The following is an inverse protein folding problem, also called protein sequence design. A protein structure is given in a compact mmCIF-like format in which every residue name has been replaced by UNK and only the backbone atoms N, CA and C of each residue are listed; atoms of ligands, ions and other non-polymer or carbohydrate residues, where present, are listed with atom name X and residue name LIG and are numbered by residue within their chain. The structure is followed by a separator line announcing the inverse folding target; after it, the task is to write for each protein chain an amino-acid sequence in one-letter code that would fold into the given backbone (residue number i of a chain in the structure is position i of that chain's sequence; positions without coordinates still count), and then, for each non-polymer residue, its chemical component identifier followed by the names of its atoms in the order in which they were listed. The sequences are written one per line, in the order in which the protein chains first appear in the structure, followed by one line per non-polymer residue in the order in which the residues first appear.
data_IF_918027061331
#
_entry.id   IF_918027061331
#
_cell.length_a   1.000
_cell.length_b   1.000
_cell.length_c   1.000
_cell.angle_alpha   90.00
_cell.angle_beta   90.00
_cell.angle_gamma   90.00
#
_symmetry.space_group_name_H-M   'P 1'
#
loop_
_entity.id
_entity.type
_entity.pdbx_description
1 polymer ?
#
# COMPACT_ATOMS: atom_id res chain seq x y z
N UNK A 1 20.76 -30.69 40.82
CA UNK A 1 21.18 -29.77 39.82
C UNK A 1 20.34 -30.24 38.73
N UNK A 2 19.22 -29.83 37.98
CA UNK A 2 18.81 -30.15 36.52
C UNK A 2 19.90 -29.23 35.45
N UNK A 3 20.77 -29.29 34.68
CA UNK A 3 21.11 -28.87 33.54
C UNK A 3 20.32 -28.53 32.19
N UNK A 4 19.26 -27.50 32.31
CA UNK A 4 18.99 -26.92 31.28
C UNK A 4 19.40 -26.83 30.03
N UNK A 5 19.17 -27.31 29.10
CA UNK A 5 19.30 -27.55 27.11
C UNK A 5 18.73 -26.64 27.06
N UNK A 6 19.95 -25.35 26.90
CA UNK A 6 18.96 -24.28 25.46
C UNK A 6 18.91 -24.59 24.64
N UNK A 7 18.38 -25.07 23.91
CA UNK A 7 17.66 -24.57 22.59
C UNK A 7 18.32 -23.81 21.86
N UNK A 8 19.24 -23.94 21.39
CA UNK A 8 19.72 -22.80 20.59
C UNK A 8 18.46 -22.79 19.31
N UNK A 9 17.91 -21.78 19.42
CA UNK A 9 17.38 -21.06 17.69
C UNK A 9 18.46 -21.08 16.72
N UNK A 10 18.31 -21.99 15.93
CA UNK A 10 19.13 -21.76 14.66
C UNK A 10 18.95 -20.16 14.15
N UNK A 11 19.68 -19.62 13.69
CA UNK A 11 19.56 -18.49 13.04
C UNK A 11 19.40 -18.63 11.85
N UNK A 12 18.11 -17.79 11.87
CA UNK A 12 17.64 -17.89 10.14
C UNK A 12 18.65 -17.18 9.42
N UNK A 13 19.55 -18.25 8.51
CA UNK A 13 20.55 -17.46 7.79
C UNK A 13 20.23 -17.35 6.68
N UNK A 14 19.55 -15.58 6.58
CA UNK A 14 19.10 -14.62 5.61
C UNK A 14 20.56 -15.12 4.30
N UNK A 15 20.03 -15.71 3.18
CA UNK A 15 21.09 -15.92 2.11
C UNK A 15 20.65 -14.66 1.22
N UNK A 16 21.45 -13.60 1.34
CA UNK A 16 20.98 -12.91 0.23
C UNK A 16 21.82 -13.39 -0.93
N UNK A 17 20.96 -13.15 -2.20
CA UNK A 17 21.44 -13.00 -3.85
C UNK A 17 22.60 -11.79 -3.79
N UNK A 18 23.24 -12.01 -4.70
CA UNK A 18 24.26 -11.26 -5.22
C UNK A 18 23.22 -9.58 -5.71
N UNK A 19 23.73 -8.41 -5.11
CA UNK A 19 23.59 -7.27 -5.77
C UNK A 19 23.84 -6.77 -7.62
N UNK A 20 22.47 -6.59 -8.04
CA UNK A 20 22.77 -5.96 -9.27
C UNK A 20 23.82 -4.84 -9.79
N UNK A 21 23.63 -4.20 -10.92
CA UNK A 21 24.53 -3.56 -11.35
C UNK A 21 23.88 -2.51 -10.82
N UNK A 22 22.60 -2.19 -11.11
CA UNK A 22 21.78 -0.58 -10.33
C UNK A 22 22.03 -0.63 -8.78
N UNK A 23 21.92 -2.03 -8.18
CA UNK A 23 22.03 -1.92 -6.83
C UNK A 23 23.16 -1.39 -5.75
N UNK A 24 24.48 -1.84 -6.58
CA UNK A 24 25.48 -1.91 -6.71
C UNK A 24 25.74 -0.40 -6.99
N UNK A 25 25.26 0.52 -7.70
CA UNK A 25 25.49 2.00 -7.74
C UNK A 25 25.27 2.70 -6.82
N UNK A 26 23.62 2.30 -6.61
CA UNK A 26 22.85 2.84 -4.82
C UNK A 26 23.81 2.59 -3.80
N UNK A 27 24.62 1.43 -3.77
CA UNK A 27 25.29 1.03 -2.52
C UNK A 27 26.38 1.99 -2.70
N UNK A 28 26.91 2.35 -3.88
CA UNK A 28 28.92 3.37 -3.95
C UNK A 28 28.66 4.17 -4.58
N UNK A 29 27.13 4.87 -4.88
CA UNK A 29 26.87 6.33 -5.48
C UNK A 29 28.15 7.52 -4.52
N UNK A 30 27.91 7.51 -3.32
CA UNK A 30 28.48 8.31 -2.27
C UNK A 30 29.62 8.33 -1.84
N UNK A 31 30.86 7.03 -1.91
CA UNK A 31 31.96 6.77 -2.24
C UNK A 31 33.04 7.96 -2.61
N UNK A 32 33.86 8.31 -2.17
CA UNK A 32 34.79 9.38 -2.68
C UNK A 32 35.20 8.98 -3.64
N UNK A 33 35.64 8.00 -4.11
CA UNK A 33 35.84 7.71 -5.47
C UNK A 33 34.61 7.41 -6.94
N UNK A 34 33.59 7.66 -6.54
CA UNK A 34 32.34 7.60 -7.15
C UNK A 34 32.80 9.10 -7.74
N UNK A 35 32.39 8.88 -9.53
CA UNK A 35 32.00 10.27 -10.10
C UNK A 35 30.84 10.97 -10.16
N UNK A 36 30.27 10.28 -9.12
CA UNK A 36 28.45 11.41 -8.96
C UNK A 36 28.73 11.71 -6.98
N UNK A 37 29.84 11.44 -6.57
CA UNK A 37 29.92 11.75 -5.07
C UNK A 37 29.29 12.53 -4.72
N UNK A 38 29.70 13.96 -5.22
CA UNK A 38 29.05 15.51 -5.47
C UNK A 38 27.84 15.87 -5.32
N UNK A 39 26.75 14.56 -6.09
CA UNK A 39 25.68 14.84 -5.59
C UNK A 39 24.71 15.07 -4.41
N UNK A 40 23.82 15.81 -4.66
CA UNK A 40 22.85 15.64 -3.15
C UNK A 40 22.04 15.17 -2.45
N UNK A 41 21.50 14.11 -3.31
CA UNK A 41 20.95 13.43 -2.96
C UNK A 41 20.77 12.24 -4.24
N UNK A 42 20.13 11.20 -4.08
CA UNK A 42 19.69 9.99 -5.06
C UNK A 42 17.83 9.47 -5.30
N UNK A 43 17.57 9.40 -5.89
CA UNK A 43 16.06 9.22 -6.41
C UNK A 43 15.85 7.69 -6.93
N UNK A 44 15.82 6.56 -6.44
CA UNK A 44 15.12 4.89 -7.03
C UNK A 44 13.33 4.80 -7.23
N UNK A 45 13.47 5.20 -8.36
CA UNK A 45 12.00 4.98 -8.47
C UNK A 45 11.87 3.36 -9.46
N UNK A 46 10.37 3.51 -9.91
CA UNK A 46 10.19 2.07 -10.97
C UNK A 46 9.04 0.98 -10.20
N UNK A 47 9.58 -0.06 -10.42
CA UNK A 47 8.28 -0.83 -10.42
C UNK A 47 8.58 -1.77 -8.97
N UNK A 48 7.70 -2.58 -8.67
CA UNK A 48 7.15 -2.99 -7.07
C UNK A 48 8.82 -4.61 -7.27
N UNK A 49 8.59 -4.65 -6.18
CA UNK A 49 9.63 -6.13 -6.12
C UNK A 49 10.99 -5.74 -6.86
N UNK A 50 11.57 -4.62 -7.20
CA UNK A 50 12.97 -4.52 -7.74
C UNK A 50 14.28 -4.03 -6.84
N UNK A 51 13.71 -4.65 -5.72
CA UNK A 51 14.94 -4.76 -4.73
C UNK A 51 15.83 -3.23 -4.47
N UNK A 52 15.05 -2.06 -5.04
CA UNK A 52 14.98 -0.87 -4.56
C UNK A 52 15.30 -0.36 -3.15
N UNK A 53 14.42 -0.83 -2.23
CA UNK A 53 14.18 -0.43 -0.68
C UNK A 53 15.04 -1.20 0.25
N UNK A 54 15.20 -1.96 -0.42
CA UNK A 54 16.60 -2.92 0.04
C UNK A 54 18.30 -2.37 0.07
N UNK A 55 18.29 -2.40 -0.42
CA UNK A 55 19.86 -1.94 -1.47
C UNK A 55 19.69 -0.15 -0.52
N UNK A 56 18.60 0.30 -0.75
CA UNK A 56 19.03 1.93 -0.62
C UNK A 56 19.17 2.40 0.72
N UNK A 57 17.50 1.67 1.95
CA UNK A 57 18.19 1.51 3.04
C UNK A 57 19.46 1.26 3.75
N UNK A 58 19.91 -0.13 3.11
CA UNK A 58 21.39 -0.52 3.56
C UNK A 58 22.25 0.78 3.30
N UNK A 59 22.12 1.12 2.21
CA UNK A 59 23.34 1.55 1.99
C UNK A 59 23.47 3.55 2.69
N UNK A 60 22.03 3.64 3.02
CA UNK A 60 21.82 5.06 3.50
C UNK A 60 22.45 5.15 4.92
N UNK A 61 22.13 3.71 5.54
CA UNK A 61 22.90 3.65 7.41
C UNK A 61 24.21 3.40 7.00
N UNK A 62 24.73 2.83 6.26
CA UNK A 62 26.15 2.22 5.70
C UNK A 62 26.82 3.87 5.33
N UNK A 63 26.62 4.92 4.61
CA UNK A 63 26.68 5.98 4.48
C UNK A 63 26.97 6.73 5.80
N UNK A 64 25.90 7.07 6.43
CA UNK A 64 25.92 7.62 7.69
C UNK A 64 26.68 7.61 8.50
N UNK A 65 27.17 6.07 8.00
CA UNK A 65 27.87 5.78 9.91
C UNK A 65 29.46 5.43 9.38
N UNK A 66 29.19 6.02 7.94
CA UNK A 66 30.78 5.83 7.28
C UNK A 66 31.09 8.10 7.11
N UNK A 67 30.37 8.66 7.50
CA UNK A 67 31.00 9.87 7.07
C UNK A 67 30.17 10.89 8.34
N UNK A 68 29.72 10.17 9.75
CA UNK A 68 29.55 11.02 10.44
C UNK A 68 29.82 10.16 11.81
N UNK A 69 29.34 10.82 12.86
CA UNK A 69 29.76 10.52 13.82
C UNK A 69 28.90 11.55 15.39
N UNK A 70 28.03 11.04 15.81
CA UNK A 70 27.17 11.63 17.09
C UNK A 70 25.84 12.20 16.30
N UNK A 71 25.73 12.57 14.84
CA UNK A 71 24.71 13.08 14.62
C UNK A 71 23.17 12.14 14.21
N UNK A 72 22.07 12.78 13.71
CA UNK A 72 20.72 12.90 13.64
C UNK A 72 20.39 12.49 12.09
N UNK A 73 19.45 11.78 11.86
CA UNK A 73 18.91 11.28 10.79
C UNK A 73 17.48 10.75 10.57
N UNK A 74 16.93 11.26 9.37
CA UNK A 74 15.58 11.00 9.24
C UNK A 74 15.74 9.55 8.14
N UNK A 75 14.46 8.76 8.74
CA UNK A 75 13.99 7.67 7.86
C UNK A 75 12.13 7.88 7.87
N UNK A 76 11.70 8.00 6.78
CA UNK A 76 10.51 8.34 6.47
C UNK A 76 9.44 7.44 5.77
N UNK A 77 8.55 7.03 6.68
CA UNK A 77 7.35 6.31 5.97
C UNK A 77 5.90 6.80 5.35
N UNK A 78 4.90 6.35 4.99
CA UNK A 78 3.73 6.37 5.14
C UNK A 78 2.93 6.02 6.22
N UNK A 79 3.92 5.49 7.15
CA UNK A 79 3.25 5.63 8.12
C UNK A 79 4.33 4.65 9.11
N UNK A 80 4.66 5.23 10.22
CA UNK A 80 5.79 4.34 11.22
C UNK A 80 5.38 2.57 11.42
N UNK A 81 4.57 2.38 11.44
CA UNK A 81 3.83 1.31 11.51
C UNK A 81 4.16 0.46 10.03
N UNK A 82 4.28 0.50 8.66
CA UNK A 82 4.50 0.43 7.51
C UNK A 82 6.18 0.64 7.19
N UNK A 83 6.73 1.35 7.89
CA UNK A 83 7.78 1.61 7.88
C UNK A 83 8.79 0.34 8.58
N UNK A 84 8.27 0.57 9.74
CA UNK A 84 8.92 -0.43 10.71
C UNK A 84 8.87 -2.30 10.49
N UNK A 85 8.04 -2.48 9.24
CA UNK A 85 7.93 -3.80 8.46
C UNK A 85 8.62 -3.97 7.50
N UNK A 86 8.26 -3.00 6.39
CA UNK A 86 8.46 -3.27 5.31
C UNK A 86 10.45 -2.97 5.14
N UNK A 87 10.75 -2.13 5.79
CA UNK A 87 11.98 -1.56 5.63
C UNK A 87 12.83 -1.78 7.28
N UNK A 88 12.43 -1.51 8.22
CA UNK A 88 13.19 -1.48 9.02
C UNK A 88 13.71 -2.63 10.01
N UNK A 89 12.74 -3.70 9.65
CA UNK A 89 12.49 -5.14 10.16
C UNK A 89 13.93 -5.66 9.26
N UNK A 90 13.95 -5.81 7.97
CA UNK A 90 14.97 -6.13 7.35
C UNK A 90 16.68 -5.34 7.47
N UNK A 91 16.18 -3.80 7.21
CA UNK A 91 17.77 -3.63 7.56
C UNK A 91 18.42 -4.14 8.83
N UNK A 92 17.72 -3.83 10.20
CA UNK A 92 18.15 -4.33 11.64
C UNK A 92 18.68 -5.95 11.42
N UNK A 93 18.14 -6.71 10.56
CA UNK A 93 19.08 -7.87 10.29
C UNK A 93 20.16 -7.73 9.06
N UNK A 94 20.23 -7.08 8.48
CA UNK A 94 21.20 -6.96 7.70
C UNK A 94 22.48 -6.53 8.11
N UNK A 95 22.58 -4.81 9.17
CA UNK A 95 23.15 -4.59 9.77
C UNK A 95 23.92 -5.45 11.07
N UNK A 96 23.01 -6.20 11.96
CA UNK A 96 23.58 -7.11 12.54
C UNK A 96 24.66 -7.73 11.98
N UNK A 97 23.91 -8.68 10.85
CA UNK A 97 25.12 -9.50 9.84
C UNK A 97 26.26 -9.24 9.85
N UNK A 98 26.57 -7.60 9.89
CA UNK A 98 27.86 -6.67 9.52
C UNK A 98 28.50 -6.31 10.28
N UNK A 99 28.05 -6.76 11.77
CA UNK A 99 28.45 -6.34 12.66
C UNK A 99 28.28 -4.94 13.47
N UNK A 100 27.32 -4.39 12.86
CA UNK A 100 26.65 -3.78 13.52
C UNK A 100 25.97 -3.61 14.94
N UNK A 101 26.16 -2.95 15.70
CA UNK A 101 25.23 -3.05 17.18
C UNK A 101 23.73 -2.06 16.83
N UNK A 102 22.91 -2.44 17.07
CA UNK A 102 21.58 -2.22 16.58
C UNK A 102 20.17 -1.86 17.42
N UNK A 103 19.85 -0.93 18.52
CA UNK A 103 19.16 -0.34 19.38
C UNK A 103 17.77 -0.35 19.01
N UNK A 104 16.68 -0.51 19.65
CA UNK A 104 15.65 -0.01 18.53
C UNK A 104 14.62 0.48 19.68
N UNK A 105 14.62 1.69 19.51
CA UNK A 105 13.74 2.47 21.02
C UNK A 105 12.29 3.01 20.90
N UNK A 106 11.76 1.95 20.67
CA UNK A 106 10.19 1.74 20.11
C UNK A 106 9.53 3.17 20.30
N UNK A 107 9.89 3.21 22.16
CA UNK A 107 8.75 4.17 22.10
C UNK A 107 9.25 5.81 22.02
N UNK A 108 10.07 6.30 21.67
CA UNK A 108 10.73 7.38 20.80
C UNK A 108 10.96 7.56 19.17
N UNK A 109 10.44 6.28 18.55
CA UNK A 109 10.55 5.69 17.39
C UNK A 109 11.86 6.31 16.58
N UNK A 110 12.97 5.71 17.88
CA UNK A 110 14.54 5.80 17.43
C UNK A 110 15.00 4.76 17.28
N UNK A 111 15.88 4.51 16.44
CA UNK A 111 17.23 3.48 16.37
C UNK A 111 18.24 4.21 16.26
N UNK A 112 19.39 3.86 17.25
CA UNK A 112 20.33 3.66 17.68
C UNK A 112 21.89 3.03 17.25
N UNK A 113 22.33 3.02 16.10
CA UNK A 113 23.33 2.23 15.53
C UNK A 113 24.92 2.84 15.89
N UNK A 114 25.43 1.47 15.87
CA UNK A 114 26.83 1.74 16.36
C UNK A 114 27.58 0.50 15.86
N UNK A 115 28.84 1.17 15.67
CA UNK A 115 30.21 0.43 15.03
C UNK A 115 31.35 0.84 15.69
N UNK A 116 32.24 0.14 15.86
CA UNK A 116 33.48 0.73 16.92
C UNK A 116 33.40 1.77 17.63
N UNK A 117 33.69 3.20 17.61
CA UNK A 117 33.93 3.98 18.15
C UNK A 117 33.10 4.96 17.52
N UNK A 118 32.08 5.13 16.37
CA UNK A 118 31.18 5.58 15.41
C UNK A 118 29.69 5.13 16.10
N UNK A 119 28.83 6.33 16.50
CA UNK A 119 27.43 6.21 17.09
C UNK A 119 26.63 7.29 16.34
N UNK A 120 25.04 6.90 15.83
CA UNK A 120 24.45 7.91 15.03
C UNK A 120 22.97 7.29 15.27
N UNK A 121 22.50 8.59 15.64
CA UNK A 121 20.75 8.51 15.72
C UNK A 121 19.86 8.44 14.58
N UNK A 122 18.80 7.31 14.44
CA UNK A 122 17.75 7.13 13.49
C UNK A 122 16.52 7.20 13.49
N UNK A 123 16.25 8.48 13.35
CA UNK A 123 14.30 8.61 14.13
C UNK A 123 13.27 8.57 12.57
N UNK A 124 12.67 7.73 13.50
CA UNK A 124 11.59 7.21 12.07
C UNK A 124 10.28 8.46 12.15
N UNK A 125 10.20 8.44 11.08
CA UNK A 125 8.63 9.70 10.92
C UNK A 125 7.50 9.00 9.95
N UNK A 126 6.58 9.09 9.85
CA UNK A 126 5.06 8.90 9.79
C UNK A 126 4.37 10.25 8.86
N UNK A 127 4.70 9.85 7.65
CA UNK A 127 3.97 11.15 6.75
C UNK A 127 3.29 11.10 6.28
N UNK A 128 1.77 10.97 7.18
CA UNK A 128 0.69 10.67 7.01
C UNK A 128 -0.44 11.27 5.79
N UNK A 129 -0.42 12.56 6.83
CA UNK A 129 -1.45 13.35 6.12
C UNK A 129 -0.70 14.60 6.50
N UNK A 130 -0.96 16.04 6.39
CA UNK A 130 -0.19 17.27 6.36
C UNK A 130 0.06 17.55 7.61
N UNK A 131 -0.76 17.20 9.14
CA UNK A 131 -0.49 17.21 10.35
C UNK A 131 0.84 16.48 10.73
N UNK A 132 1.18 15.91 9.86
CA UNK A 132 2.44 15.15 10.37
C UNK A 132 3.40 16.18 10.46
N UNK A 133 3.93 17.02 9.62
CA UNK A 133 4.79 18.17 9.53
C UNK A 133 5.11 18.37 11.24
N UNK A 134 4.36 18.87 12.07
CA UNK A 134 4.48 18.91 12.85
C UNK A 134 5.89 17.74 14.17
N UNK A 135 5.97 17.15 13.29
CA UNK A 135 6.59 15.64 14.40
C UNK A 135 7.92 15.94 13.74
N UNK A 136 8.58 16.57 12.57
CA UNK A 136 10.01 16.99 12.47
C UNK A 136 10.44 18.18 12.26
N UNK A 137 9.83 19.21 13.11
CA UNK A 137 9.70 20.67 13.38
C UNK A 137 10.75 20.21 14.39
N UNK A 138 12.11 21.29 14.59
CA UNK A 138 13.11 21.63 15.37
C UNK A 138 14.51 20.50 15.67
N UNK A 139 14.42 19.68 14.87
CA UNK A 139 15.25 18.67 14.31
C UNK A 139 16.13 18.90 13.57
N UNK A 140 17.52 18.95 13.98
CA UNK A 140 18.79 19.34 12.86
C UNK A 140 18.87 17.63 12.24
N UNK A 141 19.06 17.47 11.26
CA UNK A 141 19.09 16.45 10.11
C UNK A 141 20.81 16.37 9.83
N UNK A 142 21.22 15.27 10.00
CA UNK A 142 22.67 14.72 8.75
C UNK A 142 22.06 14.20 7.37
N UNK A 143 20.85 13.87 7.53
CA UNK A 143 20.25 13.20 6.10
C UNK A 143 19.22 13.01 6.21
N UNK A 144 18.12 12.41 5.40
CA UNK A 144 17.20 11.69 4.95
C UNK A 144 16.79 11.05 4.37
N UNK A 145 16.01 9.55 4.78
CA UNK A 145 15.72 8.80 3.65
C UNK A 145 14.06 8.74 3.70
N UNK A 146 13.67 8.55 2.67
CA UNK A 146 11.85 8.86 2.11
C UNK A 146 11.40 7.13 1.56
N UNK A 147 10.86 6.32 1.93
CA UNK A 147 10.39 5.51 1.56
C UNK A 147 8.99 5.79 1.14
N UNK A 148 9.12 5.03 0.03
CA UNK A 148 7.24 5.40 -0.76
C UNK A 148 6.75 6.58 -0.64
N UNK A 149 7.76 8.02 -0.85
CA UNK A 149 7.52 9.25 -0.74
C UNK A 149 6.78 9.50 -1.59
N UNK A 150 6.42 9.02 -2.74
CA UNK A 150 5.19 9.35 -4.10
C UNK A 150 3.92 9.36 -2.67
N UNK A 151 3.61 8.49 -1.95
CA UNK A 151 2.68 8.53 -0.88
C UNK A 151 2.67 9.46 0.45
N UNK A 152 3.52 9.92 0.67
CA UNK A 152 3.75 11.16 1.74
C UNK A 152 3.33 12.86 1.00
N UNK A 153 2.91 13.40 1.89
CA UNK A 153 2.17 14.96 1.55
C UNK A 153 3.69 15.93 1.15
N UNK A 154 3.44 16.54 0.49
CA UNK A 154 4.43 17.33 -0.29
C UNK A 154 5.17 18.23 0.78
N UNK A 155 4.53 19.12 1.51
CA UNK A 155 4.61 19.71 2.80
C UNK A 155 5.77 19.21 3.53
N UNK A 156 5.19 17.75 3.70
CA UNK A 156 6.21 17.24 5.09
C UNK A 156 7.11 16.25 4.11
N UNK A 157 7.46 16.43 3.37
CA UNK A 157 8.85 16.24 2.27
C UNK A 157 9.49 17.58 2.58
N UNK A 158 9.48 18.66 2.08
CA UNK A 158 9.44 19.77 2.10
C UNK A 158 10.30 19.97 3.27
N UNK A 159 9.36 20.32 4.63
CA UNK A 159 9.63 20.31 6.05
C UNK A 159 11.19 19.14 6.59
N UNK A 160 10.75 18.51 5.96
CA UNK A 160 12.12 17.14 6.31
C UNK A 160 13.37 17.14 5.63
N UNK A 161 13.42 17.79 4.35
CA UNK A 161 14.77 17.99 3.65
C UNK A 161 14.73 19.78 3.74
N UNK A 162 13.83 20.25 4.26
CA UNK A 162 14.76 21.62 5.16
C UNK A 162 15.05 21.45 7.04
N UNK A 163 15.12 20.10 7.06
CA UNK A 163 16.14 20.34 8.53
C UNK A 163 17.37 19.50 8.14
N UNK A 164 17.92 18.80 6.79
CA UNK A 164 19.04 18.84 6.35
C UNK A 164 19.88 19.57 6.43
N UNK A 165 20.18 20.60 7.55
CA UNK A 165 21.14 21.84 7.71
C UNK A 165 23.02 21.09 7.96
N UNK A 166 23.11 20.16 8.57
CA UNK A 166 24.35 19.52 8.50
C UNK A 166 25.47 19.77 7.55
N UNK A 167 26.71 20.07 7.11
CA UNK A 167 27.38 19.87 6.49
C UNK A 167 27.75 18.35 5.58
N UNK A 168 27.46 18.01 4.61
CA UNK A 168 27.57 17.02 3.70
C UNK A 168 26.18 16.20 3.70
N UNK A 169 25.17 16.63 4.25
CA UNK A 169 24.00 16.12 4.18
C UNK A 169 23.61 15.78 3.02
N UNK A 170 23.10 14.60 2.93
CA UNK A 170 22.15 14.14 1.33
C UNK A 170 20.91 13.66 1.40
N UNK A 171 20.06 14.01 0.21
CA UNK A 171 18.59 13.30 0.54
C UNK A 171 18.68 12.00 -0.48
N UNK A 172 17.95 10.88 0.06
CA UNK A 172 17.17 9.82 -0.20
C UNK A 172 15.88 9.12 -0.87
N UNK A 173 15.61 9.54 -1.64
CA UNK A 173 14.50 8.69 -2.39
C UNK A 173 13.73 7.99 -2.81
N UNK A 174 13.05 6.88 -2.06
CA UNK A 174 12.40 5.92 -2.76
C UNK A 174 10.82 5.80 -3.78
N UNK A 175 10.50 5.41 -4.40
CA UNK A 175 9.14 5.63 -4.75
C UNK A 175 8.83 4.29 -5.92
N UNK A 176 7.52 3.63 -5.64
CA UNK A 176 6.58 3.62 -6.90
C UNK A 176 6.05 4.23 -7.58
N UNK A 177 6.70 4.43 -9.04
CA UNK A 177 5.40 5.87 -9.68
C UNK A 177 4.00 5.97 -9.69
N UNK A 178 3.52 7.10 -9.56
CA UNK A 178 2.39 7.80 -10.06
C UNK A 178 1.85 8.35 -11.09
N UNK A 179 0.91 9.10 -11.21
CA UNK A 179 0.28 10.40 -12.49
C UNK A 179 1.81 11.35 -12.39
N UNK A 180 1.72 11.61 -14.21
CA UNK A 180 3.23 12.39 -14.30
C UNK A 180 2.98 13.79 -13.67
N UNK A 181 1.59 14.15 -13.19
CA UNK A 181 1.36 15.18 -12.69
C UNK A 181 1.76 15.28 -11.27
N UNK A 182 1.95 14.27 -11.11
CA UNK A 182 2.36 13.97 -9.44
C UNK A 182 3.52 14.98 -8.87
N UNK A 183 3.20 15.82 -7.11
CA UNK A 183 4.26 16.66 -7.43
C UNK A 183 5.94 16.57 -6.75
N UNK A 184 5.67 14.97 -6.67
CA UNK A 184 6.92 14.70 -6.30
C UNK A 184 8.03 14.09 -8.26
N UNK A 185 6.64 14.07 -9.59
CA UNK A 185 7.56 13.62 -10.78
C UNK A 185 7.57 15.56 -10.98
N UNK A 186 7.40 16.03 -10.94
CA UNK A 186 7.21 17.36 -11.25
C UNK A 186 8.58 18.55 -10.41
N UNK A 187 8.23 18.22 -8.97
CA UNK A 187 8.84 19.15 -8.82
C UNK A 187 10.68 18.58 -7.83
N UNK A 188 10.35 17.20 -8.07
CA UNK A 188 11.49 16.26 -7.91
C UNK A 188 12.40 15.85 -9.05
N UNK A 189 11.59 14.54 -9.77
CA UNK A 189 12.12 13.98 -10.57
C UNK A 189 12.67 15.02 -11.92
N UNK A 190 11.46 15.91 -12.54
CA UNK A 190 12.05 16.54 -13.52
C UNK A 190 13.04 17.63 -13.36
N UNK A 191 13.28 17.99 -12.12
CA UNK A 191 13.91 18.60 -12.06
C UNK A 191 14.94 18.62 -11.21
N UNK A 192 16.11 16.97 -11.45
CA UNK A 192 17.00 16.08 -10.58
C UNK A 192 17.99 17.13 -11.26
N UNK A 193 18.72 17.79 -11.49
CA UNK A 193 19.69 18.38 -12.69
C UNK A 193 19.76 19.84 -11.77
N UNK A 194 18.71 20.25 -11.75
CA UNK A 194 18.59 21.62 -10.92
C UNK A 194 18.33 21.50 -9.23
N UNK A 195 18.10 20.44 -8.63
CA UNK A 195 18.50 19.98 -7.22
C UNK A 195 19.96 18.92 -7.22
N UNK A 196 20.92 18.81 -8.38
CA UNK A 196 21.50 18.05 -7.97
C UNK A 196 21.59 16.70 -7.71
N UNK A 197 20.50 15.74 -7.91
CA UNK A 197 20.18 14.35 -7.51
C UNK A 197 20.65 13.77 -8.50
N UNK A 198 20.98 12.44 -8.19
CA UNK A 198 21.54 11.14 -9.18
C UNK A 198 19.89 10.36 -8.98
N UNK A 199 19.57 9.98 -10.37
CA UNK A 199 18.51 9.21 -10.75
C UNK A 199 19.07 7.71 -11.32
N UNK A 200 17.83 6.93 -10.50
CA UNK A 200 17.89 5.33 -10.72
C UNK A 200 16.77 5.02 -10.88
N UNK A 201 16.10 4.54 -12.69
CA UNK A 201 15.36 3.61 -12.52
C UNK A 201 15.12 2.14 -12.00
N UNK A 202 14.46 1.55 -11.63
CA UNK A 202 14.44 0.08 -11.53
C UNK A 202 13.29 -1.06 -11.73
N UNK A 203 13.54 -2.15 -12.44
CA UNK A 203 12.53 -2.44 -12.65
C UNK A 203 12.67 -4.00 -12.28
N UNK A 204 11.96 -5.27 -11.97
CA UNK A 204 12.28 -6.28 -11.46
C UNK A 204 13.31 -7.24 -11.69
N UNK A 205 13.67 -7.09 -13.15
CA UNK A 205 15.12 -7.52 -13.42
C UNK A 205 16.06 -7.22 -13.06
N UNK A 206 16.37 -5.95 -12.17
CA UNK A 206 17.40 -5.25 -11.44
C UNK A 206 17.35 -5.99 -9.92
N UNK A 207 16.15 -6.87 -9.85
CA UNK A 207 16.10 -7.90 -8.36
C UNK A 207 16.54 -9.56 -8.67
N UNK A 208 17.55 -9.43 -8.67
CA UNK A 208 18.56 -11.22 -8.85
C UNK A 208 18.55 -12.23 -8.22
N UNK A 209 17.32 -11.71 -7.01
CA UNK A 209 16.43 -13.33 -6.18
C UNK A 209 15.01 -13.34 -6.57
N UNK A 210 14.62 -12.84 -7.66
CA UNK A 210 13.64 -13.68 -8.00
C UNK A 210 13.49 -14.09 -9.64
N UNK A 211 13.19 -15.65 -9.46
CA UNK A 211 12.87 -16.53 -10.46
C UNK A 211 12.18 -15.74 -11.86
N UNK A 212 12.50 -16.06 -13.24
CA UNK A 212 11.30 -16.25 -13.82
C UNK A 212 9.90 -16.46 -13.62
N UNK A 213 10.07 -17.48 -13.52
CA UNK A 213 8.70 -17.78 -13.08
C UNK A 213 7.71 -16.56 -12.02
N UNK A 214 8.42 -16.43 -10.93
CA UNK A 214 8.36 -15.25 -10.08
C UNK A 214 7.65 -14.29 -10.38
N UNK A 215 8.60 -13.48 -11.29
CA UNK A 215 8.04 -12.31 -12.24
C UNK A 215 7.25 -12.01 -13.03
N UNK A 216 6.89 -13.22 -13.42
CA UNK A 216 5.72 -13.39 -14.07
C UNK A 216 4.55 -13.77 -13.48
N UNK A 217 4.74 -14.66 -12.71
CA UNK A 217 3.82 -14.52 -11.49
C UNK A 217 3.39 -12.58 -11.25
N UNK A 218 4.18 -12.09 -10.73
CA UNK A 218 3.57 -10.35 -10.41
C UNK A 218 3.29 -9.97 -11.11
N UNK A 219 3.99 -10.32 -12.48
CA UNK A 219 3.35 -9.30 -14.00
C UNK A 219 1.62 -9.69 -14.25
N UNK A 220 1.44 -11.20 -14.32
CA UNK A 220 0.07 -11.61 -14.54
C UNK A 220 -0.84 -11.00 -13.22
N UNK A 221 -0.73 -9.97 -11.98
CA UNK A 221 -1.90 -9.59 -11.06
C UNK A 221 -1.91 -8.41 -11.58
N UNK A 222 -1.12 -7.80 -12.24
CA UNK A 222 -1.65 -6.08 -12.65
C UNK A 222 -2.19 -6.02 -14.16
N UNK A 223 -2.98 -5.16 -14.96
CA UNK A 223 -3.43 -5.00 -15.92
C UNK A 223 -3.72 -3.09 -16.50
N UNK A 224 -3.78 -3.13 -16.90
CA UNK A 224 -4.33 -1.53 -17.57
C UNK A 224 -2.95 -0.55 -16.98
N UNK A 225 -3.52 0.30 -16.51
CA UNK A 225 -2.16 1.14 -15.48
C UNK A 225 -1.75 0.87 -14.82
N UNK A 226 -2.46 0.16 -13.84
CA UNK A 226 -1.45 -0.59 -12.74
C UNK A 226 -0.36 -1.68 -13.30
N UNK A 227 -0.23 -2.05 -14.17
CA UNK A 227 0.66 -2.92 -15.48
C UNK A 227 2.15 -1.82 -15.50
N UNK A 228 1.71 -1.02 -16.57
CA UNK A 228 2.08 0.26 -16.50
C UNK A 228 3.50 0.78 -15.63
N UNK A 229 2.15 1.56 -14.25
CA UNK A 229 2.90 1.59 -12.74
C UNK A 229 3.95 0.59 -12.10
N UNK A 230 3.20 -0.06 -11.64
CA UNK A 230 3.98 -1.33 -11.23
C UNK A 230 4.97 -1.95 -11.59
N UNK A 231 4.71 -2.30 -12.46
CA UNK A 231 5.58 -3.65 -13.44
C UNK A 231 6.50 -3.15 -14.90
N UNK A 232 5.79 -1.91 -14.75
CA UNK A 232 7.17 -1.16 -16.53
C UNK A 232 7.62 -0.15 -14.94
N UNK A 233 7.26 0.33 -14.39
CA UNK A 233 7.51 1.63 -13.43
C UNK A 233 7.29 2.88 -14.58
N UNK A 234 6.20 3.13 -14.87
CA UNK A 234 6.00 4.25 -15.72
C UNK A 234 5.01 4.89 -14.62
N UNK A 235 5.22 6.62 -15.38
CA UNK A 235 4.81 7.58 -14.81
C UNK A 235 3.03 7.82 -15.67
N UNK A 236 2.46 7.46 -16.10
CA UNK A 236 1.47 7.26 -16.31
C UNK A 236 0.09 8.05 -15.99
N UNK A 237 -0.46 8.89 -16.62
CA UNK A 237 -1.86 9.53 -16.56
C UNK A 237 -3.15 8.19 -16.13
N UNK A 238 -3.93 8.38 -15.14
CA UNK A 238 -5.17 7.38 -14.64
C UNK A 238 -6.30 8.49 -15.50
N UNK A 239 -6.23 7.52 -16.69
CA UNK A 239 -7.61 8.35 -17.55
C UNK A 239 -9.24 7.08 -17.76
N UNK A 240 -9.94 7.35 -17.85
CA UNK A 240 -10.81 6.75 -18.57
C UNK A 240 -11.45 5.45 -17.19
N UNK A 241 -11.72 4.32 -17.50
CA UNK A 241 -12.61 3.27 -16.97
C UNK A 241 -11.30 2.43 -15.96
N UNK A 242 -12.04 3.01 -14.94
CA UNK A 242 -10.69 2.58 -13.25
C UNK A 242 -10.65 0.73 -13.86
N UNK A 243 -12.18 0.03 -14.49
CA UNK A 243 -12.16 -1.41 -13.84
C UNK A 243 -11.78 -2.14 -15.11
N UNK A 244 -11.05 -1.51 -15.87
CA UNK A 244 -10.76 -1.60 -18.14
C UNK A 244 -10.53 -3.46 -17.91
N UNK A 245 -10.01 -4.04 -16.75
CA UNK A 245 -9.75 -5.41 -16.58
C UNK A 245 -11.62 -6.25 -16.69
N UNK A 246 -12.43 -5.48 -16.25
CA UNK A 246 -13.37 -6.37 -15.90
C UNK A 246 -13.67 -7.11 -17.59
N UNK A 247 -13.96 -8.00 -17.48
CA UNK A 247 -14.82 -8.99 -18.32
C UNK A 247 -15.66 -9.75 -17.99
N UNK A 248 -16.66 -10.09 -19.09
CA UNK A 248 -18.33 -10.11 -18.56
C UNK A 248 -18.00 -12.28 -18.79
N UNK A 249 -17.11 -12.68 -20.11
CA UNK A 249 -16.98 -13.49 -20.30
C UNK A 249 -15.89 -14.64 -19.11
N UNK A 250 -15.28 -13.59 -18.75
CA UNK A 250 -14.33 -14.24 -17.19
C UNK A 250 -14.91 -14.15 -16.05
N UNK A 251 -15.43 -12.96 -15.81
CA UNK A 251 -16.26 -12.78 -14.36
C UNK A 251 -17.09 -12.90 -13.89
N UNK A 252 -18.25 -13.17 -15.33
CA UNK A 252 -19.83 -13.35 -14.70
C UNK A 252 -20.53 -14.96 -14.92
N UNK A 253 -20.71 -15.16 -13.72
CA UNK A 253 -20.73 -16.74 -13.60
C UNK A 253 -22.42 -16.96 -13.25
N UNK A 254 -23.04 -17.93 -13.31
CA UNK A 254 -23.88 -18.47 -12.01
C UNK A 254 -23.80 -19.19 -10.90
N UNK A 255 -24.00 -17.84 -10.15
CA UNK A 255 -23.33 -18.39 -8.43
C UNK A 255 -24.05 -19.93 -7.97
N UNK A 256 -25.30 -20.33 -8.91
CA UNK A 256 -25.21 -21.69 -8.32
C UNK A 256 -24.34 -23.10 -9.19
N UNK A 257 -23.39 -22.68 -9.64
CA UNK A 257 -22.56 -23.47 -10.15
C UNK A 257 -21.34 -23.60 -8.90
N UNK A 258 -21.63 -23.05 -7.83
CA UNK A 258 -20.19 -22.83 -6.62
C UNK A 258 -20.49 -23.17 -5.38
N UNK A 259 -20.03 -24.21 -4.45
CA UNK A 259 -20.27 -24.74 -3.12
C UNK A 259 -19.37 -23.39 -2.32
N UNK A 260 -20.19 -22.73 -0.88
CA UNK A 260 -19.91 -21.86 -0.39
C UNK A 260 -19.55 -22.57 1.23
N UNK A 261 -18.75 -21.71 1.31
CA UNK A 261 -18.23 -22.45 3.05
C UNK A 261 -18.30 -21.30 4.26
N UNK A 262 -18.43 -20.10 3.61
CA UNK A 262 -18.45 -18.74 4.31
C UNK A 262 -19.69 -18.01 3.29
N UNK A 263 -20.12 -17.12 4.17
CA UNK A 263 -21.55 -15.77 3.77
C UNK A 263 -20.83 -14.69 4.43
N UNK A 264 -21.12 -13.82 3.94
CA UNK A 264 -20.49 -12.19 4.16
C UNK A 264 -21.37 -11.23 3.35
N UNK A 265 -21.47 -9.69 4.29
CA UNK A 265 -22.00 -9.29 3.42
C UNK A 265 -21.13 -7.71 3.38
N UNK A 266 -21.26 -7.36 2.51
CA UNK A 266 -20.26 -5.84 2.38
C UNK A 266 -21.89 -4.73 2.36
N UNK A 267 -21.50 -3.72 2.82
CA UNK A 267 -22.48 -2.42 2.82
C UNK A 267 -21.95 -0.84 2.17
N UNK A 268 -22.20 -0.30 1.31
CA UNK A 268 -22.21 0.93 0.82
C UNK A 268 -23.35 1.66 1.46
N UNK A 269 -23.66 2.37 2.85
CA UNK A 269 -24.69 3.16 3.53
C UNK A 269 -24.60 4.50 2.90
N UNK A 270 -25.85 5.11 2.14
CA UNK A 270 -25.87 6.39 2.21
C UNK A 270 -27.98 6.57 2.87
N UNK A 271 -28.11 7.38 3.15
CA UNK A 271 -29.22 8.07 3.27
C UNK A 271 -30.05 9.00 2.33
N UNK A 272 -29.27 9.94 2.10
CA UNK A 272 -29.47 10.84 1.19
C UNK A 272 -28.95 9.73 -0.47
N UNK A 273 -27.54 9.52 -0.33
CA UNK A 273 -26.99 8.70 -1.63
C UNK A 273 -27.48 6.80 -1.49
N UNK A 274 -27.66 6.44 -2.86
CA UNK A 274 -27.58 5.02 -2.91
C UNK A 274 -27.40 4.19 -1.53
N UNK A 275 -28.24 2.72 -1.44
CA UNK A 275 -27.35 1.89 -0.06
C UNK A 275 -27.55 0.78 -1.25
N UNK A 276 -26.30 0.24 -0.77
CA UNK A 276 -25.35 -0.83 -1.47
C UNK A 276 -25.37 -1.85 -0.96
N UNK A 277 -26.52 -3.14 -0.62
CA UNK A 277 -25.66 -4.32 -0.47
C UNK A 277 -24.99 -5.43 -1.59
N UNK A 278 -24.27 -6.43 -0.81
CA UNK A 278 -23.74 -7.82 -1.61
C UNK A 278 -23.51 -8.65 -0.91
N UNK A 279 -24.21 -10.02 -1.05
CA UNK A 279 -24.10 -10.61 -0.53
C UNK A 279 -22.76 -11.83 -1.03
N UNK A 280 -21.90 -11.92 -0.32
CA UNK A 280 -20.59 -12.99 -0.74
C UNK A 280 -20.22 -14.40 -0.16
N UNK A 281 -20.28 -14.82 -1.43
CA UNK A 281 -19.72 -16.84 -0.69
C UNK A 281 -18.34 -16.81 -1.39
N UNK A 282 -17.56 -17.86 -0.17
CA UNK A 282 -16.54 -18.13 -0.27
C UNK A 282 -16.54 -19.49 -0.75
N UNK A 283 -15.90 -19.64 -1.78
CA UNK A 283 -15.64 -21.22 -2.21
C UNK A 283 -14.66 -21.92 -1.49
N UNK A 284 -14.44 -23.27 -1.71
CA UNK A 284 -13.59 -24.28 -1.32
C UNK A 284 -11.93 -23.57 -2.05
N UNK A 285 -11.80 -23.30 -2.93
CA UNK A 285 -10.72 -23.59 -3.85
C UNK A 285 -10.48 -21.32 -3.55
N UNK A 286 -11.06 -20.83 -2.45
CA UNK A 286 -10.21 -19.18 -2.11
C UNK A 286 -11.24 -18.46 -3.37
N UNK A 287 -11.68 -18.79 -3.91
CA UNK A 287 -12.86 -17.45 -4.74
C UNK A 287 -13.75 -17.11 -4.15
N UNK A 288 -14.25 -15.60 -4.50
CA UNK A 288 -15.20 -15.10 -4.35
C UNK A 288 -16.62 -14.54 -5.07
N UNK A 289 -17.29 -15.36 -4.71
CA UNK A 289 -18.57 -14.76 -5.56
C UNK A 289 -19.67 -13.82 -5.16
N UNK A 290 -19.73 -12.74 -5.43
CA UNK A 290 -20.97 -11.85 -5.26
C UNK A 290 -22.54 -12.59 -5.63
N UNK A 291 -23.02 -13.02 -5.26
CA UNK A 291 -23.98 -14.33 -5.07
C UNK A 291 -25.42 -13.50 -5.54
N UNK A 292 -25.71 -12.08 -5.05
CA UNK A 292 -26.68 -11.23 -5.19
C UNK A 292 -26.20 -9.95 -4.50
N UNK A 293 -26.87 -8.93 -5.41
CA UNK A 293 -27.03 -7.66 -4.72
C UNK A 293 -28.19 -6.92 -4.38
N UNK A 294 -27.88 -5.85 -3.55
CA UNK A 294 -29.10 -4.95 -3.25
C UNK A 294 -28.86 -3.29 -3.38
N UNK A 295 -29.98 -3.23 -4.37
CA UNK A 295 -29.69 -1.39 -4.96
C UNK A 295 -30.52 -0.61 -4.04
N UNK A 296 -30.53 0.35 -3.52
CA UNK A 296 -31.52 1.63 -3.55
C UNK A 296 -31.10 2.86 -3.54
N UNK A 297 -32.01 3.43 -4.26
CA UNK A 297 -31.82 5.16 -4.38
C UNK A 297 -32.95 5.43 -3.55
N UNK A 298 -33.01 6.12 -3.01
CA UNK A 298 -34.31 7.19 -2.19
C UNK A 298 -34.63 8.21 -3.09
N UNK A 299 -33.81 8.68 -3.94
CA UNK A 299 -33.82 9.77 -4.94
C UNK A 299 -34.80 8.79 -5.87
N UNK A 300 -34.43 7.69 -6.46
CA UNK A 300 -34.83 7.28 -7.63
C UNK A 300 -36.25 7.01 -7.26
N UNK A 301 -36.85 6.24 -6.01
CA UNK A 301 -37.65 5.70 -5.79
C UNK A 301 -38.24 7.15 -5.20
N UNK A 302 -38.43 7.97 -5.03
CA UNK A 302 -38.63 9.45 -4.50
C UNK A 302 -39.08 8.71 -2.73
N UNK A 303 -38.53 7.95 -2.01
CA UNK A 303 -39.09 7.66 -0.61
C UNK A 303 -37.24 7.05 0.56
N UNK A 304 -37.89 7.78 1.29
CA UNK A 304 -36.39 7.46 2.01
C UNK A 304 -37.00 6.51 2.98
N UNK A 305 -35.45 5.48 3.08
CA UNK A 305 -35.43 4.45 3.92
C UNK A 305 -35.19 5.53 5.60
N UNK A 306 -35.55 4.90 6.91
CA UNK A 306 -34.53 4.82 7.63
C UNK A 306 -33.48 3.20 8.16
N UNK A 307 -32.56 3.68 9.25
CA UNK A 307 -32.12 2.51 9.84
C UNK A 307 -32.57 1.17 9.89
N UNK A 308 -33.49 1.62 10.32
CA UNK A 308 -34.62 0.09 10.67
C UNK A 308 -34.79 -0.92 9.89
N UNK A 309 -35.64 0.16 8.82
CA UNK A 309 -35.87 -0.40 7.10
C UNK A 309 -34.54 -0.98 6.62
N UNK A 310 -33.56 -0.32 6.31
CA UNK A 310 -32.19 -1.44 5.81
C UNK A 310 -31.93 -2.54 6.92
N UNK A 311 -31.79 -1.62 7.82
CA UNK A 311 -31.79 -3.63 8.26
C UNK A 311 -32.99 -4.31 8.30
N UNK A 312 -33.83 -3.97 7.91
CA UNK A 312 -35.23 -5.07 8.19
C UNK A 312 -34.94 -5.82 6.50
N UNK A 313 -34.45 -5.14 5.38
CA UNK A 313 -34.34 -5.07 4.34
C UNK A 313 -32.74 -6.30 3.92
N UNK A 314 -31.95 -5.90 4.86
CA UNK A 314 -30.69 -6.79 4.73
C UNK A 314 -31.47 -8.05 5.34
N UNK A 315 -32.37 -7.74 6.68
CA UNK A 315 -32.63 -9.42 7.11
C UNK A 315 -33.50 -10.19 6.25
N UNK A 316 -34.23 -9.18 5.43
CA UNK A 316 -34.94 -9.78 4.19
C UNK A 316 -34.05 -10.52 2.86
N UNK A 317 -32.77 -9.57 2.78
CA UNK A 317 -31.65 -10.00 1.78
C UNK A 317 -30.82 -11.74 2.03
N UNK A 318 -30.41 -11.35 3.52
CA UNK A 318 -29.76 -12.76 3.53
C UNK A 318 -30.31 -13.48 4.29
N UNK A 319 -31.82 -13.98 4.29
CA UNK A 319 -32.59 -14.92 4.42
C UNK A 319 -31.98 -16.23 3.98
N UNK A 320 -31.79 -17.25 4.41
CA UNK A 320 -31.04 -18.85 4.08
C UNK A 320 -29.83 -18.65 4.15
N UNK A 321 -29.16 -17.39 4.46
CA UNK A 321 -27.83 -17.55 4.45
C UNK A 321 -26.91 -17.44 6.26
N UNK A 322 -26.21 -18.38 6.44
CA UNK A 322 -25.74 -17.96 7.95
C UNK A 322 -24.71 -16.96 7.34
N UNK A 323 -24.76 -15.69 7.72
CA UNK A 323 -23.51 -14.64 7.60
C UNK A 323 -22.70 -14.84 8.49
N UNK A 324 -21.52 -14.62 7.97
CA UNK A 324 -20.26 -14.17 9.22
C UNK A 324 -20.12 -13.01 10.01
N UNK A 325 -19.78 -12.26 8.91
CA UNK A 325 -19.68 -10.80 8.96
C UNK A 325 -20.71 -10.01 7.89
N UNK A 326 -20.70 -8.50 8.71
CA UNK A 326 -21.21 -7.60 7.85
C UNK A 326 -19.83 -6.27 7.34
N UNK A 327 -19.75 -6.40 6.58
CA UNK A 327 -18.24 -5.65 6.58
C UNK A 327 -19.46 -3.55 6.13
N UNK A 328 -18.96 -2.45 6.76
CA UNK A 328 -19.22 -1.59 6.77
C UNK A 328 -18.59 -0.53 7.24
N UNK A 329 -18.79 0.46 6.20
CA UNK A 329 -17.93 2.01 6.26
C UNK A 329 -18.10 2.07 7.79
N UNK A 330 -16.56 2.91 8.53
CA UNK A 330 -16.60 3.05 9.96
C UNK A 330 -17.69 4.25 10.36
N UNK A 331 -17.43 5.75 9.13
CA UNK A 331 -18.31 6.65 8.77
C UNK A 331 -19.80 6.29 9.14
N UNK A 332 -20.19 5.53 8.79
CA UNK A 332 -21.55 4.33 9.12
C UNK A 332 -22.16 4.22 10.46
N UNK A 333 -21.68 4.99 11.19
CA UNK A 333 -21.93 4.48 12.75
C UNK A 333 -23.48 4.60 13.42
N UNK A 334 -24.84 5.31 12.91
CA UNK A 334 -25.71 5.17 13.04
C UNK A 334 -26.02 3.84 13.08
N UNK A 335 -26.34 3.51 11.46
CA UNK A 335 -26.72 2.10 10.76
C UNK A 335 -25.54 0.92 11.86
N UNK A 336 -24.45 0.91 12.03
CA UNK A 336 -23.68 0.09 12.67
C UNK A 336 -24.37 -0.12 14.07
N UNK A 337 -24.57 0.91 14.88
CA UNK A 337 -25.63 0.59 15.95
C UNK A 337 -27.07 -0.12 15.60
N UNK A 338 -27.35 0.03 14.47
CA UNK A 338 -28.55 -0.71 14.82
C UNK A 338 -28.69 -1.86 13.96
N UNK A 339 -27.39 -2.45 13.43
CA UNK A 339 -26.99 -3.83 12.66
C UNK A 339 -26.59 -4.26 13.94
N UNK A 340 -25.69 -3.95 15.14
CA UNK A 340 -25.76 -4.61 16.16
C UNK A 340 -26.70 -4.72 17.12
N UNK A 341 -27.77 -3.84 17.36
CA UNK A 341 -28.86 -4.12 18.16
C UNK A 341 -29.96 -5.29 17.52
N UNK A 342 -29.38 -5.74 16.68
CA UNK A 342 -30.29 -6.75 15.49
C UNK A 342 -29.27 -7.65 15.62
N UNK A 343 -28.10 -7.58 16.36
CA UNK A 343 -27.27 -9.22 16.75
C UNK A 343 -26.46 -9.46 15.65
N UNK A 344 -26.21 -8.69 14.60
CA UNK A 344 -25.05 -8.41 13.55
C UNK A 344 -23.98 -8.53 14.08
N UNK A 345 -22.84 -9.36 13.45
CA UNK A 345 -21.38 -9.00 13.38
C UNK A 345 -20.91 -7.86 12.87
N UNK A 346 -20.72 -6.91 13.04
CA UNK A 346 -20.41 -5.94 12.13
C UNK A 346 -19.07 -5.78 12.15
N UNK A 347 -18.16 -5.72 11.15
CA UNK A 347 -16.77 -5.25 10.61
C UNK A 347 -16.27 -3.91 9.78
N UNK A 348 -15.40 -3.00 10.59
CA UNK A 348 -15.14 -1.63 10.15
C UNK A 348 -14.59 -2.00 8.63
N UNK A 349 -14.62 -1.65 7.80
CA UNK A 349 -14.32 -1.17 6.79
C UNK A 349 -12.74 -1.14 6.67
N UNK A 350 -12.19 -1.39 5.68
CA UNK A 350 -10.25 -0.65 5.17
C UNK A 350 -11.02 -0.01 4.27
N UNK A 351 -10.95 1.47 4.35
CA UNK A 351 -11.37 2.37 2.80
C UNK A 351 -10.48 3.13 2.47
N UNK A 352 -9.66 2.70 2.83
CA UNK A 352 -8.60 3.00 1.55
C UNK A 352 -8.70 3.68 0.05
N UNK A 353 -9.05 4.16 -0.66
CA UNK A 353 -9.39 4.06 -1.73
C UNK A 353 -9.13 3.53 -3.24
N UNK A 354 -8.01 4.74 -3.21
CA UNK A 354 -6.54 3.58 -3.86
C UNK A 354 -5.71 2.19 -4.26
N UNK A 355 -5.73 2.06 -2.58
CA UNK A 355 -4.93 1.01 -2.32
C UNK A 355 -5.87 -0.39 -2.00
N UNK A 356 -7.16 0.34 -2.48
CA UNK A 356 -8.79 -0.38 -3.03
C UNK A 356 -8.73 -0.86 -3.96
N UNK A 357 -9.00 0.24 -4.91
CA UNK A 357 -9.18 -0.18 -5.90
C UNK A 357 -8.02 -0.77 -6.57
N UNK A 358 -6.63 -0.57 -6.32
CA UNK A 358 -5.94 -1.76 -6.84
C UNK A 358 -6.00 -3.18 -6.49
N UNK A 359 -6.39 -3.05 -5.31
CA UNK A 359 -6.95 -4.62 -4.93
C UNK A 359 -7.85 -4.97 -5.77
N UNK A 360 -8.75 -4.81 -5.75
CA UNK A 360 -10.06 -5.30 -6.30
C UNK A 360 -9.47 -5.29 -8.04
N UNK A 361 -8.59 -4.28 -8.81
CA UNK A 361 -8.06 -4.75 -10.11
C UNK A 361 -7.37 -5.85 -10.23
N UNK A 362 -6.68 -5.85 -9.25
CA UNK A 362 -5.72 -7.22 -9.20
C UNK A 362 -6.43 -8.72 -8.32
N UNK A 363 -7.92 -8.73 -8.06
CA UNK A 363 -8.41 -9.74 -7.74
C UNK A 363 -9.05 -10.40 -9.02
N UNK A 364 -9.72 -9.24 -9.92
CA UNK A 364 -10.57 -9.35 -11.23
C UNK A 364 -9.41 -10.06 -11.88
N UNK A 365 -7.96 -9.23 -12.44
CA UNK A 365 -7.05 -9.91 -12.99
C UNK A 365 -6.42 -11.30 -12.77
N UNK A 366 -6.79 -12.20 -11.41
CA UNK A 366 -6.27 -13.42 -11.16
C UNK A 366 -8.01 -14.62 -11.09
N UNK A 367 -9.12 -13.98 -11.48
CA UNK A 367 -10.59 -14.27 -11.38
C UNK A 367 -10.66 -14.92 -9.92
N UNK A 368 -10.03 -14.41 -9.21
CA UNK A 368 -10.57 -14.15 -7.34
C UNK A 368 -11.69 -13.72 -6.54
N UNK A 369 -11.97 -12.66 -7.52
CA UNK A 369 -13.57 -12.59 -7.50
C UNK A 369 -14.46 -12.33 -8.76
N UNK A 370 -15.91 -13.00 -8.87
CA UNK A 370 -16.50 -13.52 -10.00
C UNK A 370 -18.31 -12.64 -8.99
N UNK A 371 -19.20 -12.73 -10.15
CA UNK A 371 -20.29 -12.16 -10.07
C UNK A 371 -21.54 -12.52 -10.51
N UNK A 372 -22.36 -12.81 -10.15
CA UNK A 372 -23.53 -13.72 -10.34
C UNK A 372 -23.82 -12.85 -11.30
N UNK A 373 -24.73 -13.54 -12.65
CA UNK A 373 -25.40 -12.50 -13.73
C UNK A 373 -26.73 -11.90 -13.27
N UNK A 374 -27.04 -12.01 -12.35
CA UNK A 374 -28.22 -10.99 -11.42
C UNK A 374 -27.44 -9.97 -11.05
N UNK A 375 -26.39 -9.08 -11.19
CA UNK A 375 -25.74 -8.51 -10.46
C UNK A 375 -25.87 -7.59 -11.49
N UNK A 376 -26.47 -6.93 -11.67
CA UNK A 376 -26.51 -5.77 -12.96
C UNK A 376 -26.47 -4.47 -12.43
N UNK A 377 -26.62 -3.61 -11.50
CA UNK A 377 -26.22 -2.74 -11.39
C UNK A 377 -24.66 -2.47 -11.10
N UNK A 378 -23.84 -3.57 -10.37
CA UNK A 378 -22.92 -3.70 -10.52
C UNK A 378 -21.87 -3.57 -11.30
N UNK A 379 -22.96 -4.47 -12.44
CA UNK A 379 -21.80 -4.06 -14.33
C UNK A 379 -22.41 -2.91 -14.61
N UNK A 380 -23.36 -2.20 -14.55
CA UNK A 380 -23.43 -0.70 -14.83
C UNK A 380 -22.06 0.05 -14.61
N UNK A 381 -22.20 0.19 -12.96
CA UNK A 381 -20.64 0.63 -12.18
C UNK A 381 -19.82 -0.09 -12.85
N UNK A 382 -19.51 -1.04 -13.15
CA UNK A 382 -18.19 -0.93 -14.10
C UNK A 382 -18.06 -0.64 -15.01
N UNK A 383 -19.16 -0.33 -15.88
CA UNK A 383 -18.64 0.36 -17.46
C UNK A 383 -18.90 1.45 -17.31
N UNK A 384 -19.10 2.46 -15.83
CA UNK A 384 -19.43 3.33 -15.98
C UNK A 384 -17.96 4.69 -14.72
N UNK A 385 -17.53 3.38 -13.70
CA UNK A 385 -16.41 4.07 -12.83
C UNK A 385 -15.70 4.46 -13.77
N UNK A 386 -15.37 5.68 -13.93
CA UNK A 386 -14.08 7.01 -14.40
C UNK A 386 -12.98 7.53 -13.24
N UNK A 387 -12.20 7.38 -13.96
CA UNK A 387 -11.24 8.72 -13.32
C UNK A 387 -11.17 10.08 -13.32
N UNK A 388 -11.21 10.94 -12.32
CA UNK A 388 -11.24 12.17 -12.51
C UNK A 388 -10.17 12.92 -13.50
N UNK A 389 -10.54 13.20 -14.71
CA UNK A 389 -9.05 13.84 -15.35
C UNK A 389 -8.91 15.32 -15.00
N UNK A 390 -9.68 15.72 -14.38
CA UNK A 390 -9.06 17.40 -13.52
C UNK A 390 -8.62 17.30 -12.63
N UNK A 391 -8.40 16.11 -11.77
CA UNK A 391 -7.72 15.58 -10.27
C UNK A 391 -6.59 15.37 -11.20
N UNK A 392 -6.84 14.37 -11.52
CA UNK A 392 -5.36 13.64 -12.28
C UNK A 392 -4.33 14.64 -12.86
N UNK A 393 -5.34 15.74 -13.25
CA UNK A 393 -4.34 16.81 -14.18
C UNK A 393 -3.20 17.90 -12.77
N UNK A 394 -4.05 17.70 -11.71
CA UNK A 394 -3.51 18.45 -10.87
C UNK A 394 -2.50 17.72 -10.26
N UNK A 395 -2.06 16.37 -10.73
CA UNK A 395 -1.48 15.17 -9.60
C UNK A 395 -1.94 14.61 -8.53
N UNK A 396 -3.50 14.21 -8.73
CA UNK A 396 -3.96 14.01 -7.83
C UNK A 396 -4.71 12.48 -8.60
N UNK A 397 -4.48 11.28 -8.40
CA UNK A 397 -5.25 10.59 -8.81
C UNK A 397 -6.88 10.28 -7.94
N UNK A 398 -7.54 10.40 -8.65
CA UNK A 398 -9.22 10.18 -8.09
C UNK A 398 -10.12 9.91 -8.90
N UNK A 399 -11.12 9.12 -8.68
CA UNK A 399 -12.19 8.56 -9.15
C UNK A 399 -13.63 9.95 -9.01
N UNK A 400 -14.46 10.11 -9.61
CA UNK A 400 -15.89 10.64 -9.96
C UNK A 400 -16.36 9.60 -9.04
N UNK A 401 -17.06 10.15 -8.23
CA UNK A 401 -17.92 10.35 -6.83
C UNK A 401 -19.33 10.02 -7.71
N UNK A 402 -20.04 9.52 -8.96
CA UNK A 402 -20.79 8.94 -9.25
C UNK A 402 -20.88 7.53 -9.51
N UNK A 403 -22.00 6.81 -9.69
CA UNK A 403 -22.28 5.33 -9.61
C UNK A 403 -21.40 4.65 -8.83
N UNK A 404 -20.68 4.87 -7.76
CA UNK A 404 -19.71 4.31 -7.50
C UNK A 404 -20.23 3.36 -5.80
N UNK A 405 -21.57 3.18 -5.67
CA UNK A 405 -21.96 2.43 -4.49
C UNK A 405 -21.49 1.29 -4.20
N UNK A 406 -21.59 0.39 -5.48
CA UNK A 406 -21.66 -0.92 -5.72
C UNK A 406 -19.98 -1.52 -5.57
N UNK A 407 -19.08 -0.17 -6.42
CA UNK A 407 -17.80 -0.31 -6.30
C UNK A 407 -17.00 -0.21 -5.23
N UNK A 408 -17.65 0.48 -4.02
CA UNK A 408 -17.35 0.69 -2.71
C UNK A 408 -17.60 0.16 -1.52
N UNK A 409 -18.71 -1.08 -2.15
CA UNK A 409 -18.93 -1.97 -1.47
C UNK A 409 -18.00 -3.30 -1.81
N UNK A 410 -17.70 -3.12 -3.13
CA UNK A 410 -16.73 -4.54 -3.26
C UNK A 410 -15.76 -3.88 -2.78
N UNK A 411 -15.12 -2.61 -2.68
CA UNK A 411 -13.73 -2.27 -2.29
C UNK A 411 -13.45 -2.63 -0.68
N UNK A 412 -14.73 -2.54 -0.18
CA UNK A 412 -14.92 -2.91 1.51
C UNK A 412 -14.57 -3.95 1.56
N UNK A 413 -15.52 -4.87 0.87
CA UNK A 413 -15.26 -6.23 0.86
C UNK A 413 -14.07 -6.62 0.70
N UNK A 414 -13.33 -6.98 -0.28
CA UNK A 414 -11.83 -6.59 -0.88
C UNK A 414 -10.88 -6.56 0.15
N UNK A 415 -11.05 -5.20 0.58
CA UNK A 415 -9.77 -4.79 1.79
C UNK A 415 -9.43 -5.49 3.08
N UNK A 416 -11.20 -5.93 3.38
CA UNK A 416 -11.53 -5.94 4.72
C UNK A 416 -11.14 -7.68 4.77
N UNK A 417 -11.88 -8.44 4.22
CA UNK A 417 -12.10 -9.74 3.75
C UNK A 417 -10.75 -10.78 3.34
N UNK A 418 -10.39 -10.22 2.30
CA UNK A 418 -9.57 -11.12 0.97
C UNK A 418 -8.22 -10.18 1.39
N UNK A 419 -7.95 -9.00 2.04
CA UNK A 419 -6.97 -8.22 1.64
C UNK A 419 -6.16 -8.65 3.47
N UNK A 420 -7.33 -8.88 4.67
CA UNK A 420 -6.60 -9.08 5.83
C UNK A 420 -6.03 -10.93 5.87
N UNK A 421 -6.43 -12.19 4.63
CA UNK A 421 -6.05 -13.34 5.26
C UNK A 421 -4.88 -13.39 4.24
N UNK A 422 -4.42 -12.00 3.15
CA UNK A 422 -2.85 -12.23 2.62
C UNK A 422 -1.96 -11.76 3.41
N UNK A 423 -2.45 -11.22 4.30
CA UNK A 423 -1.11 -10.97 5.55
C UNK A 423 -1.23 -12.10 6.30
N UNK A 424 -1.61 -12.98 6.54
CA UNK A 424 -1.72 -14.38 7.42
C UNK A 424 -0.85 -15.64 6.42
N UNK A 425 -0.90 -15.27 5.13
CA UNK A 425 -0.22 -16.37 4.20
C UNK A 425 1.37 -16.25 4.06
N UNK A 426 1.55 -14.80 4.46
CA UNK A 426 2.44 -14.50 4.54
C UNK A 426 3.85 -14.89 5.60
N UNK A 427 2.90 -14.78 6.40
CA UNK A 427 3.27 -14.91 8.80
C UNK A 427 3.84 -16.67 8.71
N UNK A 428 3.25 -17.04 7.72
CA UNK A 428 3.49 -18.58 7.78
C UNK A 428 4.40 -19.37 7.10
N UNK A 429 5.73 -19.17 7.48
CA UNK A 429 6.74 -19.71 6.52
C UNK A 429 8.28 -18.75 7.24
#
# INVERSE_FOLDING_TARGET
MKTSRIKSIKKATIKFSPFSKKQKKVLTWWLPNSPVCDKDGIIADGAIRSGKTISMSLSYVIWAMTCFNGQNFGMCGKTIGSFRRNVLFWLKLMLKSRGYKVEDKRADNLVVVSKNDVTNYFYIFGGKDERSQDLIQGITLAGCFFDEVALMPESFVNQATGRCSVDGSKFWFNCNPDGPYHWFKTEWMDKQIEKNLLYLHFTMNDNLSLSEKIKKRYAGMYSGIFYQRYILGLWVVAEGIVYSMFDKEEHVVKASDYDYKEYYVSCDYGTQNPTSFGLWGKTTDNKHVMIKEYYYSGRDTGVQKTDVDFSNDLKGFIKGYKIKYVVLDPSAASFKAQLIKDKFKVLPAKNSVLDGIRLVASLLTQCKILFDESCLDTFKEFSSYVWDNEACKKGEDKVIKEHDHSMDQIRYYCMTIIGNRAKRIFNSR
#
